data_IF_631012723851
#
_entry.id   IF_631012723851
#
_cell.length_a   1.000
_cell.length_b   1.000
_cell.length_c   1.000
_cell.angle_alpha   90.00
_cell.angle_beta   90.00
_cell.angle_gamma   90.00
#
_symmetry.space_group_name_H-M   'P 1'
#
loop_
_entity.id
_entity.type
_entity.pdbx_description
1 polymer ?
#
# COMPACT_ATOMS: atom_id res chain seq x y z
N UNK A 1 -8.16 90.13 -0.06
CA UNK A 1 -7.74 89.52 -1.21
C UNK A 1 -7.29 88.03 -1.07
N UNK A 2 -7.80 87.07 -0.58
CA UNK A 2 -6.57 86.16 0.06
C UNK A 2 -6.87 84.24 -0.57
N UNK A 3 -8.40 84.52 -1.47
CA UNK A 3 -9.24 83.44 -1.72
C UNK A 3 -8.99 82.67 -2.82
N UNK A 4 -8.24 82.87 -3.70
CA UNK A 4 -8.07 82.83 -4.85
C UNK A 4 -6.90 82.39 -5.35
N UNK A 5 -5.43 82.22 -4.77
CA UNK A 5 -4.25 81.64 -5.17
C UNK A 5 -4.52 80.18 -4.65
N UNK A 6 -5.00 79.84 -3.32
CA UNK A 6 -4.95 78.18 -3.05
C UNK A 6 -5.82 77.55 -4.00
N UNK A 7 -6.81 78.18 -4.48
CA UNK A 7 -8.21 77.44 -5.44
C UNK A 7 -7.13 77.04 -6.91
N UNK A 8 -6.28 78.10 -7.10
CA UNK A 8 -5.80 77.65 -8.41
C UNK A 8 -4.67 76.67 -8.30
N UNK A 9 -3.75 76.69 -6.79
CA UNK A 9 -2.92 75.99 -6.77
C UNK A 9 -3.39 74.47 -6.60
N UNK A 10 -4.38 74.41 -5.77
CA UNK A 10 -5.12 73.15 -5.75
C UNK A 10 -5.32 72.43 -7.22
N UNK A 11 -6.06 72.96 -8.11
CA UNK A 11 -6.33 72.56 -8.96
C UNK A 11 -5.20 71.97 -9.78
N UNK A 12 -4.13 73.23 -10.29
CA UNK A 12 -2.92 72.63 -11.12
C UNK A 12 -2.34 71.60 -10.38
N UNK A 13 -1.97 71.15 -9.45
CA UNK A 13 -1.74 70.12 -8.56
C UNK A 13 -2.51 69.37 -8.60
N UNK A 14 -3.82 69.31 -8.69
CA UNK A 14 -4.47 67.71 -9.11
C UNK A 14 -4.57 67.59 -10.28
N UNK A 15 -4.37 68.32 -11.35
CA UNK A 15 -4.12 68.20 -12.64
C UNK A 15 -2.91 67.73 -13.11
N UNK A 16 -1.55 67.71 -12.43
CA UNK A 16 -0.71 67.08 -12.35
C UNK A 16 -0.50 66.04 -11.81
N UNK A 17 -1.20 65.83 -10.42
CA UNK A 17 -1.30 64.42 -10.27
C UNK A 17 -1.87 63.80 -10.62
N UNK A 18 -2.66 63.43 -11.44
CA UNK A 18 -3.87 63.06 -12.57
C UNK A 18 -2.86 62.72 -13.63
N UNK A 19 -2.66 63.50 -14.12
CA UNK A 19 -1.53 63.48 -15.65
C UNK A 19 -0.55 62.19 -15.40
N UNK A 20 0.44 62.66 -13.55
CA UNK A 20 1.32 61.39 -13.42
C UNK A 20 0.55 60.26 -13.10
N UNK A 21 -0.34 60.42 -12.10
CA UNK A 21 -0.85 59.04 -11.62
C UNK A 21 -1.55 57.85 -12.16
N UNK A 22 -2.01 58.25 -13.27
CA UNK A 22 -2.61 57.41 -14.25
C UNK A 22 -2.20 56.06 -14.85
N UNK A 23 -0.75 57.04 -15.79
CA UNK A 23 0.19 56.00 -16.42
C UNK A 23 1.23 55.00 -15.42
N UNK A 24 1.13 55.84 -14.14
CA UNK A 24 2.02 54.61 -13.05
C UNK A 24 0.81 53.74 -12.86
N UNK A 25 -0.33 54.33 -12.78
CA UNK A 25 -1.90 53.16 -12.37
C UNK A 25 -1.61 51.75 -13.55
N UNK A 26 -1.30 52.44 -14.68
CA UNK A 26 -1.81 51.64 -15.69
C UNK A 26 -0.50 50.72 -15.80
N UNK A 27 0.82 51.31 -15.61
CA UNK A 27 1.80 50.57 -15.32
C UNK A 27 1.87 49.31 -14.58
N UNK A 28 1.66 49.34 -12.90
CA UNK A 28 1.38 48.80 -11.63
C UNK A 28 0.32 47.86 -12.16
N UNK A 29 -1.14 47.87 -12.88
CA UNK A 29 -2.11 47.12 -12.94
C UNK A 29 -0.87 46.19 -14.27
N UNK A 30 -0.61 46.61 -15.42
CA UNK A 30 -0.12 45.63 -15.96
C UNK A 30 0.85 44.33 -15.59
N UNK A 31 2.01 44.89 -14.64
CA UNK A 31 2.46 44.09 -13.82
C UNK A 31 1.90 43.18 -12.89
N UNK A 32 0.97 43.55 -12.26
CA UNK A 32 0.18 42.75 -11.24
C UNK A 32 -0.70 41.74 -12.47
N UNK A 33 -1.23 42.11 -13.58
CA UNK A 33 -1.84 40.90 -14.61
C UNK A 33 -0.76 40.22 -15.12
N UNK A 34 0.61 40.65 -15.40
CA UNK A 34 1.85 40.10 -15.96
C UNK A 34 2.34 38.88 -14.69
N UNK A 35 2.29 39.31 -13.68
CA UNK A 35 2.99 38.61 -12.26
C UNK A 35 1.65 37.51 -11.57
N UNK A 36 0.71 37.63 -12.04
CA UNK A 36 -0.67 37.21 -11.40
C UNK A 36 -1.06 35.70 -13.10
N UNK A 37 -1.01 36.01 -14.15
CA UNK A 37 -0.33 34.98 -15.21
C UNK A 37 0.41 34.05 -14.88
N UNK A 38 1.90 34.67 -14.78
CA UNK A 38 2.71 33.66 -14.30
C UNK A 38 2.25 32.95 -12.70
N UNK A 39 1.94 33.38 -12.20
CA UNK A 39 1.40 32.52 -10.72
C UNK A 39 0.43 31.58 -11.07
N UNK A 40 -0.51 31.82 -12.00
CA UNK A 40 -1.22 30.43 -12.40
C UNK A 40 -0.50 29.79 -13.08
N UNK A 41 0.39 30.25 -14.03
CA UNK A 41 0.84 29.07 -14.86
C UNK A 41 1.77 28.07 -14.02
N UNK A 42 2.78 28.71 -13.07
CA UNK A 42 3.36 27.99 -12.05
C UNK A 42 2.67 27.43 -11.07
N UNK A 43 1.23 27.93 -10.88
CA UNK A 43 0.83 26.74 -10.01
C UNK A 43 0.07 26.02 -10.48
N UNK A 44 -0.29 26.06 -11.87
CA UNK A 44 -0.85 24.87 -12.61
C UNK A 44 -0.10 24.08 -12.78
N UNK A 45 1.74 24.33 -13.47
CA UNK A 45 2.91 23.47 -13.26
C UNK A 45 3.25 23.01 -12.40
N UNK A 46 2.98 22.92 -11.27
CA UNK A 46 2.97 23.12 -9.91
C UNK A 46 2.35 21.63 -9.60
N UNK A 47 0.97 21.91 -9.69
CA UNK A 47 0.06 21.20 -9.42
C UNK A 47 0.09 19.63 -10.28
N UNK A 48 0.48 19.88 -11.46
CA UNK A 48 0.56 18.76 -12.53
C UNK A 48 1.78 17.76 -12.09
N UNK A 49 2.68 18.58 -11.85
CA UNK A 49 4.40 17.55 -11.27
C UNK A 49 3.20 16.98 -9.93
N UNK A 50 3.16 17.90 -8.99
CA UNK A 50 2.38 17.15 -7.55
C UNK A 50 1.55 15.97 -7.76
N UNK A 51 0.93 15.83 -8.88
CA UNK A 51 -0.46 15.04 -9.38
C UNK A 51 0.21 13.65 -9.95
N UNK A 52 1.22 13.86 -11.01
CA UNK A 52 2.65 12.98 -11.08
C UNK A 52 2.88 12.30 -10.12
N UNK A 53 3.54 12.50 -8.75
CA UNK A 53 4.78 12.48 -8.46
C UNK A 53 3.95 11.68 -7.27
N UNK A 54 2.10 12.01 -6.92
CA UNK A 54 1.34 11.39 -6.39
C UNK A 54 1.16 9.77 -6.89
N UNK A 55 1.11 9.90 -8.53
CA UNK A 55 0.50 8.44 -8.91
C UNK A 55 1.65 7.34 -9.34
N UNK A 56 3.17 8.54 -9.18
CA UNK A 56 4.04 7.89 -9.03
C UNK A 56 4.43 6.73 -7.55
N UNK A 57 4.54 7.41 -6.54
CA UNK A 57 4.55 6.77 -5.03
C UNK A 57 3.13 6.12 -5.00
N UNK A 58 1.91 6.20 -5.34
CA UNK A 58 1.20 5.43 -5.19
C UNK A 58 1.20 4.03 -6.02
N UNK A 59 2.15 3.85 -7.62
CA UNK A 59 2.17 2.74 -7.95
C UNK A 59 3.87 2.47 -7.13
N UNK A 60 4.67 2.99 -6.36
CA UNK A 60 5.53 2.40 -5.79
C UNK A 60 5.14 1.93 -4.56
N UNK A 61 3.72 2.25 -3.90
CA UNK A 61 3.34 1.45 -2.67
C UNK A 61 2.41 0.41 -2.86
N UNK A 62 1.96 0.26 -3.88
CA UNK A 62 1.72 -0.98 -4.63
C UNK A 62 2.76 -1.96 -4.44
N UNK A 63 4.03 -1.84 -5.94
CA UNK A 63 4.61 -2.63 -6.04
C UNK A 63 5.25 -3.04 -3.91
N UNK A 64 5.65 -2.22 -3.19
CA UNK A 64 6.12 -2.72 -1.83
C UNK A 64 4.97 -3.45 -1.19
N UNK A 65 3.92 -3.73 -1.69
CA UNK A 65 3.08 -4.26 -0.91
C UNK A 65 2.96 -5.49 -1.66
N UNK A 66 2.87 -5.72 -3.14
CA UNK A 66 3.33 -7.27 -3.99
C UNK A 66 4.40 -7.75 -3.07
N UNK A 67 5.21 -7.22 -2.87
CA UNK A 67 6.76 -7.56 -2.45
C UNK A 67 6.52 -8.03 -0.86
N UNK A 68 5.83 -6.96 -0.27
CA UNK A 68 5.69 -7.90 1.11
C UNK A 68 4.71 -8.69 1.05
N UNK A 69 3.83 -8.93 0.55
CA UNK A 69 3.19 -10.45 0.09
C UNK A 69 3.55 -11.55 -0.19
N UNK A 70 4.62 -11.31 -1.17
CA UNK A 70 5.68 -12.29 -1.38
C UNK A 70 6.64 -12.79 -0.65
N UNK A 71 7.20 -12.07 0.14
CA UNK A 71 8.00 -12.53 1.08
C UNK A 71 6.97 -13.40 2.37
N UNK A 72 5.68 -12.75 2.66
CA UNK A 72 5.12 -13.57 3.65
C UNK A 72 4.71 -15.04 3.25
N UNK A 73 4.35 -15.37 2.03
CA UNK A 73 4.30 -16.15 1.14
C UNK A 73 5.52 -17.02 1.41
N UNK A 74 6.24 -16.71 1.29
CA UNK A 74 7.63 -17.26 1.57
C UNK A 74 8.19 -17.93 2.83
N UNK A 75 8.20 -17.31 3.68
CA UNK A 75 7.14 -17.62 5.31
C UNK A 75 6.96 -18.69 5.28
N UNK A 76 5.39 -18.46 4.95
CA UNK A 76 4.32 -19.24 5.25
C UNK A 76 4.72 -20.82 4.49
N UNK A 77 5.30 -20.89 3.48
CA UNK A 77 6.24 -22.30 2.75
C UNK A 77 7.02 -22.76 3.58
N UNK A 78 7.51 -22.15 3.88
CA UNK A 78 9.11 -22.33 5.02
C UNK A 78 8.59 -22.26 6.31
N UNK A 79 7.04 -22.34 7.18
CA UNK A 79 6.80 -22.46 8.01
C UNK A 79 5.76 -24.00 7.71
N UNK A 80 5.47 -24.33 6.62
CA UNK A 80 5.04 -25.73 5.77
C UNK A 80 6.36 -26.51 5.73
N UNK A 81 6.90 -26.36 5.71
CA UNK A 81 8.17 -27.69 5.58
C UNK A 81 8.84 -27.81 6.94
N UNK A 82 9.13 -26.51 7.69
CA UNK A 82 9.22 -26.86 9.48
C UNK A 82 8.30 -27.77 9.95
N UNK A 83 6.98 -27.60 9.46
CA UNK A 83 5.75 -28.57 10.18
C UNK A 83 5.92 -29.93 9.94
N UNK A 84 6.41 -29.98 8.33
CA UNK A 84 6.61 -31.53 7.43
C UNK A 84 7.71 -32.35 8.83
N UNK A 85 8.58 -31.14 9.16
CA UNK A 85 10.07 -31.94 9.84
C UNK A 85 9.93 -32.61 11.47
N UNK A 86 9.20 -31.23 11.99
CA UNK A 86 8.80 -31.71 13.01
C UNK A 86 7.77 -33.07 13.39
N UNK A 87 6.98 -32.82 11.85
CA UNK A 87 5.85 -34.43 11.96
C UNK A 87 6.51 -35.62 12.01
N UNK A 88 7.53 -35.29 10.71
CA UNK A 88 8.67 -36.35 10.53
C UNK A 88 9.43 -36.90 11.64
N UNK A 89 9.93 -36.27 12.86
CA UNK A 89 10.38 -36.28 14.03
C UNK A 89 10.31 -36.72 15.22
N UNK A 90 8.52 -36.86 15.05
CA UNK A 90 7.33 -36.82 15.87
C UNK A 90 7.50 -36.18 16.98
N UNK A 91 8.05 -35.14 16.67
CA UNK A 91 8.06 -34.23 17.73
C UNK A 91 6.77 -33.37 17.57
N UNK A 92 5.57 -33.44 18.42
CA UNK A 92 4.72 -32.92 17.96
C UNK A 92 4.02 -31.81 19.36
N UNK A 93 4.85 -31.28 20.02
CA UNK A 93 4.54 -30.68 21.22
C UNK A 93 4.96 -29.56 20.21
N UNK A 94 6.01 -28.79 19.30
CA UNK A 94 5.27 -27.54 18.91
C UNK A 94 4.82 -27.28 17.60
N UNK A 95 4.41 -28.32 17.25
CA UNK A 95 3.53 -28.74 16.27
C UNK A 95 1.97 -27.71 16.10
N UNK A 96 1.55 -27.40 16.89
CA UNK A 96 -0.06 -26.63 17.40
C UNK A 96 0.73 -25.35 17.21
N UNK A 97 1.87 -24.59 17.68
CA UNK A 97 1.84 -23.53 18.07
C UNK A 97 2.60 -22.96 16.71
N UNK A 98 3.09 -23.52 15.88
CA UNK A 98 3.77 -23.48 14.55
C UNK A 98 2.62 -23.16 13.50
N UNK A 99 1.47 -24.37 13.89
CA UNK A 99 0.02 -24.47 12.91
C UNK A 99 -0.75 -23.02 12.92
N UNK A 100 -0.49 -22.47 14.29
CA UNK A 100 -1.45 -21.16 14.79
C UNK A 100 -0.87 -19.87 14.16
N UNK A 101 0.80 -19.97 13.82
CA UNK A 101 1.39 -18.58 12.89
C UNK A 101 1.65 -18.89 12.21
N UNK A 102 1.16 -20.31 11.25
CA UNK A 102 0.88 -20.01 9.89
C UNK A 102 -0.39 -19.68 9.45
N UNK A 103 -1.24 -20.56 10.29
CA UNK A 103 -2.54 -19.38 10.24
C UNK A 103 -3.10 -17.84 10.34
N UNK A 104 -2.30 -17.51 11.11
CA UNK A 104 -1.86 -15.91 11.14
C UNK A 104 -1.69 -15.20 9.68
N UNK A 105 -0.50 -15.85 9.82
CA UNK A 105 -0.06 -15.21 8.66
C UNK A 105 -0.60 -15.23 7.16
N UNK A 106 -1.40 -16.59 6.89
CA UNK A 106 -1.84 -16.92 6.14
C UNK A 106 -3.47 -15.86 5.69
N UNK A 107 -3.94 -15.74 7.30
CA UNK A 107 -5.19 -14.55 7.10
C UNK A 107 -4.68 -13.04 6.60
N UNK A 108 -3.23 -13.18 7.11
CA UNK A 108 -2.68 -11.64 6.90
C UNK A 108 -2.69 -11.64 5.53
N UNK A 109 -1.74 -12.64 4.56
CA UNK A 109 -2.55 -12.40 3.05
C UNK A 109 -3.47 -13.03 2.55
N UNK A 110 -4.12 -12.73 3.25
CA UNK A 110 -5.70 -13.26 2.69
C UNK A 110 -6.44 -11.97 2.96
N UNK A 111 -5.87 -11.02 3.51
CA UNK A 111 -6.35 -9.73 4.01
C UNK A 111 -7.01 -8.90 2.46
N UNK A 112 -8.14 -8.04 2.45
CA UNK A 112 -8.63 -7.49 1.20
C UNK A 112 -7.46 -6.16 0.85
N UNK A 113 -6.64 -6.05 1.28
CA UNK A 113 -5.72 -5.05 1.40
C UNK A 113 -4.29 -5.59 0.70
N UNK A 114 -3.92 -7.27 0.27
CA UNK A 114 -3.10 -7.35 -0.75
C UNK A 114 -3.50 -7.70 -2.18
N UNK A 115 -4.75 -7.53 -2.31
CA UNK A 115 -5.36 -7.79 -3.87
C UNK A 115 -4.94 -8.88 -4.64
N UNK A 116 -5.05 -10.08 -3.85
CA UNK A 116 -3.99 -11.53 -4.34
C UNK A 116 -5.40 -11.91 -5.26
N UNK A 117 -6.14 -11.59 -5.61
CA UNK A 117 -7.50 -12.29 -6.26
C UNK A 117 -7.98 -13.47 -5.01
N UNK A 118 -9.84 -13.80 -5.83
CA UNK A 118 -10.41 -14.43 -5.26
C UNK A 118 -10.77 -15.67 -5.33
N UNK A 119 -9.47 -16.33 -6.11
CA UNK A 119 -9.29 -17.89 -6.80
C UNK A 119 -7.92 -18.46 -5.16
N UNK A 120 -7.29 -17.22 -5.06
CA UNK A 120 -5.98 -17.45 -4.28
C UNK A 120 -6.62 -17.36 -3.02
N UNK A 121 -7.60 -16.46 -2.86
CA UNK A 121 -8.20 -16.49 -1.37
C UNK A 121 -8.92 -17.39 -1.06
N UNK A 122 -9.62 -18.15 -1.74
CA UNK A 122 -10.25 -19.29 -1.98
C UNK A 122 -9.38 -20.62 -1.37
N UNK A 123 -8.50 -20.61 -2.05
CA UNK A 123 -7.34 -21.76 -1.81
C UNK A 123 -6.31 -21.51 -0.87
N UNK A 124 -6.43 -20.29 0.05
CA UNK A 124 -5.29 -20.08 1.24
C UNK A 124 -6.63 -20.68 2.17
N UNK A 125 -8.18 -20.35 1.76
CA UNK A 125 -9.04 -20.57 2.74
C UNK A 125 -8.92 -22.03 3.32
N UNK A 126 -9.07 -22.77 2.00
CA UNK A 126 -8.73 -24.42 1.93
C UNK A 126 -7.97 -24.65 2.41
N UNK A 127 -6.57 -24.16 2.77
CA UNK A 127 -5.59 -24.61 3.45
C UNK A 127 -5.93 -24.38 4.85
N UNK A 128 -6.22 -23.37 5.67
CA UNK A 128 -6.26 -23.27 6.75
C UNK A 128 -6.96 -23.80 7.32
N UNK A 129 -8.47 -24.27 6.76
CA UNK A 129 -9.23 -25.25 7.21
C UNK A 129 -8.55 -26.72 7.49
N UNK A 130 -7.80 -27.45 6.44
CA UNK A 130 -7.32 -28.23 6.42
C UNK A 130 -5.83 -28.03 7.12
N UNK A 131 -5.26 -26.96 7.60
CA UNK A 131 -4.43 -27.23 8.89
C UNK A 131 -4.59 -27.28 10.41
N UNK A 132 -5.81 -26.44 10.57
CA UNK A 132 -7.07 -26.68 11.85
C UNK A 132 -6.97 -28.15 12.00
N UNK A 133 -7.51 -28.65 10.84
CA UNK A 133 -7.99 -30.30 10.96
C UNK A 133 -6.68 -31.12 11.62
N UNK A 134 -5.42 -30.74 11.36
CA UNK A 134 -4.12 -31.21 11.69
C UNK A 134 -3.30 -30.87 12.88
N UNK A 135 -4.41 -29.75 13.33
CA UNK A 135 -4.04 -28.57 14.19
C UNK A 135 -4.90 -29.97 15.99
N UNK A 136 -6.08 -29.91 15.40
CA UNK A 136 -7.19 -30.46 16.21
C UNK A 136 -6.75 -31.80 16.50
N UNK A 137 -6.79 -32.96 15.86
CA UNK A 137 -5.93 -34.13 15.75
C UNK A 137 -4.70 -34.07 16.84
N UNK A 138 -3.78 -33.90 16.44
CA UNK A 138 -2.25 -33.35 17.37
C UNK A 138 -2.36 -33.56 18.26
N UNK A 139 -3.60 -32.10 18.89
CA UNK A 139 -3.91 -31.37 20.53
C UNK A 139 -4.60 -32.21 20.65
N UNK A 140 -5.65 -33.15 19.94
CA UNK A 140 -6.61 -34.32 20.94
C UNK A 140 -5.35 -35.59 21.23
N UNK A 141 -4.44 -35.85 20.06
CA UNK A 141 -3.72 -36.89 20.84
C UNK A 141 -2.97 -36.28 22.26
N UNK A 142 -2.50 -35.27 21.72
CA UNK A 142 -1.38 -35.10 23.24
C UNK A 142 -2.40 -34.82 24.54
N UNK A 143 -3.54 -34.30 24.59
CA UNK A 143 -4.69 -34.85 25.57
C UNK A 143 -4.64 -36.19 26.11
N UNK A 144 -4.97 -37.20 25.13
CA UNK A 144 -5.25 -38.44 25.80
C UNK A 144 -3.68 -39.11 25.66
N UNK A 145 -2.55 -38.82 26.16
CA UNK A 145 -1.38 -39.15 26.12
C UNK A 145 -0.82 -40.57 25.03
N UNK A 146 -1.52 -40.72 23.96
CA UNK A 146 -1.61 -41.08 22.80
C UNK A 146 -0.67 -40.88 21.54
N UNK A 147 0.55 -41.33 21.25
CA UNK A 147 0.70 -40.62 20.01
C UNK A 147 -0.26 -40.38 18.94
N UNK A 148 -0.10 -39.35 18.15
CA UNK A 148 -1.13 -39.26 17.34
C UNK A 148 -0.73 -40.36 15.62
N UNK A 149 -1.57 -40.59 15.87
CA UNK A 149 -2.56 -42.02 14.80
C UNK A 149 -2.38 -41.13 13.63
N UNK A 150 -1.36 -41.10 12.33
CA UNK A 150 -1.26 -40.93 11.13
C UNK A 150 -0.36 -39.61 10.32
N UNK A 151 1.00 -39.67 10.83
CA UNK A 151 2.02 -39.03 10.43
C UNK A 151 2.28 -39.05 9.35
N UNK A 152 1.72 -40.04 8.54
CA UNK A 152 2.02 -40.53 6.96
C UNK A 152 1.01 -39.48 6.44
N UNK A 153 -0.59 -39.34 6.66
CA UNK A 153 -1.98 -38.29 6.46
C UNK A 153 -1.08 -36.86 6.61
N UNK A 154 -0.39 -36.45 7.67
CA UNK A 154 -0.07 -35.15 8.54
C UNK A 154 0.59 -34.55 6.98
N UNK A 155 1.64 -35.52 6.88
CA UNK A 155 2.80 -34.80 5.90
C UNK A 155 2.22 -34.54 4.70
N UNK A 156 1.48 -35.69 4.25
CA UNK A 156 0.80 -36.15 3.17
C UNK A 156 -0.58 -34.55 2.74
N UNK A 157 -0.95 -34.15 4.14
CA UNK A 157 -1.90 -32.87 3.43
C UNK A 157 -0.89 -31.59 3.58
N UNK A 158 -0.38 -31.39 4.53
CA UNK A 158 0.84 -30.47 4.09
C UNK A 158 1.14 -30.40 2.74
N UNK A 159 2.10 -31.50 2.57
CA UNK A 159 2.18 -31.32 0.93
C UNK A 159 1.60 -30.98 0.05
N UNK A 160 0.50 -31.16 -0.16
CA UNK A 160 -0.94 -30.85 -1.16
C UNK A 160 -1.18 -29.36 -0.62
N UNK A 161 -1.07 -29.09 0.41
CA UNK A 161 -1.51 -27.57 0.69
C UNK A 161 0.26 -26.29 0.34
N UNK A 162 1.00 -26.89 0.23
CA UNK A 162 2.56 -26.47 -0.45
C UNK A 162 2.03 -26.53 -1.80
N UNK A 163 1.65 -27.48 -2.62
CA UNK A 163 1.63 -27.60 -3.69
C UNK A 163 0.31 -26.59 -4.46
N UNK A 164 -0.49 -26.42 -3.84
CA UNK A 164 -1.83 -25.29 -4.01
C UNK A 164 -1.53 -24.13 -3.97
N UNK A 165 -0.81 -23.72 -2.82
CA UNK A 165 0.07 -22.11 -2.32
C UNK A 165 1.23 -22.25 -3.39
N UNK A 166 2.09 -22.69 -4.01
CA UNK A 166 3.23 -22.85 -4.62
C UNK A 166 2.99 -22.07 -6.01
N UNK A 167 1.94 -22.62 -6.68
CA UNK A 167 1.46 -21.44 -8.02
C UNK A 167 1.03 -20.06 -7.72
N UNK A 168 0.72 -19.95 -6.68
CA UNK A 168 0.18 -18.55 -5.88
C UNK A 168 1.59 -17.44 -6.27
N UNK A 169 1.93 -18.25 -5.30
CA UNK A 169 3.74 -17.17 -4.94
C UNK A 169 4.37 -17.24 -6.30
N UNK A 170 3.84 -18.27 -7.21
CA UNK A 170 5.14 -17.97 -8.91
C UNK A 170 4.26 -17.09 -9.51
N UNK A 171 2.94 -16.88 -9.85
CA UNK A 171 2.18 -15.77 -10.18
C UNK A 171 2.23 -14.23 -9.63
N UNK A 172 2.29 -14.35 -8.49
CA UNK A 172 2.88 -12.73 -7.63
C UNK A 172 4.37 -12.44 -7.78
N UNK A 173 5.38 -13.40 -8.03
CA UNK A 173 6.65 -13.03 -8.56
C UNK A 173 6.14 -12.43 -9.86
N UNK A 174 5.91 -13.25 -10.83
CA UNK A 174 5.55 -12.75 -12.14
C UNK A 174 4.68 -11.66 -12.35
N UNK A 175 4.70 -11.03 -11.58
CA UNK A 175 3.87 -9.53 -11.23
C UNK A 175 4.75 -8.32 -11.08
N UNK A 176 5.73 -8.79 -10.26
CA UNK A 176 6.67 -7.89 -10.41
C UNK A 176 6.89 -7.42 -11.85
N UNK A 177 7.20 -5.52 -11.75
CA UNK A 177 7.24 -4.93 -13.14
C UNK A 177 6.25 -4.64 -14.12
N UNK A 178 5.23 -5.79 -13.70
CA UNK A 178 4.59 -6.19 -15.11
C UNK A 178 2.93 -5.00 -14.74
N UNK A 179 2.41 -4.66 -13.37
CA UNK A 179 1.53 -3.55 -13.22
C UNK A 179 2.24 -2.03 -14.03
N UNK A 180 1.78 -1.40 -14.51
CA UNK A 180 2.13 0.06 -15.30
C UNK A 180 1.66 1.00 -14.33
#
# INVERSE_FOLDING_TARGET
MQGIDTVLILSILGSIASVIGIPLALLSIRQARNAARRSEAEAKASKEASLQAKSEVEKFRGELRLISTIIDFEKALSLMDDIKSFIRLSNFSSVPDKIAALIVLLNTIRSPSMEIGNEAERKIQESVVALRKIEDAIHRGSLSQEKPKGVNSFNRVISQQIDLLQPILIDLKGQIGKKP
#
